data_IF_728463169631
#
_entry.id   IF_728463169631
#
_cell.length_a   1.000
_cell.length_b   1.000
_cell.length_c   1.000
_cell.angle_alpha   90.00
_cell.angle_beta   90.00
_cell.angle_gamma   90.00
#
_symmetry.space_group_name_H-M   'P 1'
#
loop_
_entity.id
_entity.type
_entity.pdbx_description
1 polymer ?
#
# COMPACT_ATOMS: atom_id res chain seq x y z
N UNK A 1 -1.95 -25.14 16.60
CA UNK A 1 -0.72 -24.20 16.27
C UNK A 1 -0.19 -23.43 15.04
N UNK A 2 -1.55 -22.97 13.66
CA UNK A 2 -1.44 -22.37 12.63
C UNK A 2 -1.88 -21.25 12.50
N UNK A 3 -2.15 -20.46 13.34
CA UNK A 3 -3.22 -19.08 13.19
C UNK A 3 -2.07 -17.84 13.67
N UNK A 4 -1.08 -18.20 14.28
CA UNK A 4 -0.05 -17.25 14.68
C UNK A 4 0.65 -16.89 13.38
N UNK A 5 1.43 -18.12 12.93
CA UNK A 5 2.28 -18.05 11.94
C UNK A 5 2.42 -17.44 10.77
N UNK A 6 1.02 -17.18 10.21
CA UNK A 6 0.66 -16.23 9.06
C UNK A 6 0.72 -14.93 9.35
N UNK A 7 0.48 -14.53 10.72
CA UNK A 7 0.27 -13.18 11.27
C UNK A 7 1.32 -12.63 11.07
N UNK A 8 2.70 -13.11 11.47
CA UNK A 8 4.13 -13.02 11.83
C UNK A 8 4.86 -12.53 10.28
N UNK A 9 4.57 -13.69 9.97
CA UNK A 9 4.92 -13.84 7.99
C UNK A 9 4.15 -12.43 7.37
N UNK A 10 2.84 -11.99 7.38
CA UNK A 10 2.43 -10.81 7.06
C UNK A 10 3.23 -9.52 7.60
N UNK A 11 3.09 -9.42 8.75
CA UNK A 11 4.09 -8.23 9.41
C UNK A 11 5.63 -8.17 9.49
N UNK A 12 5.99 -9.70 9.28
CA UNK A 12 7.56 -9.37 8.57
C UNK A 12 7.48 -9.02 6.90
N UNK A 13 6.10 -8.76 6.07
CA UNK A 13 6.66 -8.98 4.77
C UNK A 13 6.25 -7.04 4.52
N UNK A 14 5.05 -7.15 5.07
CA UNK A 14 4.69 -5.41 5.54
C UNK A 14 6.01 -4.38 6.07
N UNK A 15 6.84 -4.96 7.18
CA UNK A 15 8.06 -4.28 7.55
C UNK A 15 8.72 -4.01 6.46
N UNK A 16 9.25 -5.38 5.59
CA UNK A 16 10.32 -5.37 4.60
C UNK A 16 9.38 -4.63 3.48
N UNK A 17 8.45 -4.20 3.14
CA UNK A 17 8.12 -3.12 1.84
C UNK A 17 7.89 -1.99 2.71
N UNK A 18 7.69 -1.53 3.25
CA UNK A 18 7.63 -0.06 4.35
C UNK A 18 9.21 0.32 4.31
N UNK A 19 10.07 -0.63 4.94
CA UNK A 19 11.35 -0.35 4.90
C UNK A 19 12.35 -0.04 3.51
N UNK A 20 11.93 -0.59 2.33
CA UNK A 20 12.63 -0.67 0.88
C UNK A 20 11.70 0.48 0.52
N UNK A 21 10.69 0.56 0.77
CA UNK A 21 9.94 2.01 -0.09
C UNK A 21 10.78 3.41 0.66
N UNK A 22 10.90 3.49 2.01
CA UNK A 22 11.38 4.51 2.62
C UNK A 22 13.14 4.61 1.95
N UNK A 23 13.59 3.54 1.88
CA UNK A 23 14.91 3.45 1.60
C UNK A 23 14.98 4.04 0.25
N UNK A 24 14.25 3.74 -0.58
CA UNK A 24 14.02 4.01 -1.88
C UNK A 24 13.90 5.80 -1.78
N UNK A 25 12.82 6.13 -1.01
CA UNK A 25 12.58 7.21 -0.89
C UNK A 25 13.76 8.83 -0.49
N UNK A 26 14.29 7.53 0.26
CA UNK A 26 15.57 8.48 1.25
C UNK A 26 17.31 8.69 -0.08
N UNK A 27 17.19 7.37 -0.86
CA UNK A 27 18.10 7.41 -1.87
C UNK A 27 17.59 8.63 -3.02
N UNK A 28 16.46 8.70 -3.11
CA UNK A 28 15.98 9.68 -4.05
C UNK A 28 16.66 10.89 -4.14
N UNK A 29 16.60 11.73 -3.04
CA UNK A 29 17.38 13.16 -3.21
C UNK A 29 18.91 12.90 -3.63
N UNK A 30 19.62 11.92 -3.64
CA UNK A 30 20.79 11.71 -4.24
C UNK A 30 20.93 11.65 -5.77
N UNK A 31 19.79 10.82 -5.86
CA UNK A 31 19.42 10.71 -7.70
C UNK A 31 19.02 12.01 -8.20
N UNK A 32 18.26 12.81 -7.32
CA UNK A 32 18.16 14.20 -7.68
C UNK A 32 19.23 15.11 -7.67
N UNK A 33 20.10 15.19 -7.23
CA UNK A 33 21.45 15.80 -7.09
C UNK A 33 22.52 15.58 -7.83
N UNK A 34 22.72 14.36 -8.29
CA UNK A 34 23.28 13.70 -9.76
C UNK A 34 22.72 14.22 -10.98
N UNK A 35 21.30 14.59 -10.55
CA UNK A 35 20.24 14.86 -12.28
C UNK A 35 21.16 16.04 -13.50
N UNK A 36 21.41 16.66 -12.43
CA UNK A 36 21.56 18.21 -12.63
C UNK A 36 20.08 19.04 -12.46
N UNK A 37 18.84 18.26 -12.98
CA UNK A 37 17.82 19.28 -13.09
C UNK A 37 17.37 20.30 -11.94
N UNK A 38 16.51 21.62 -12.03
CA UNK A 38 16.00 22.44 -11.03
C UNK A 38 15.18 22.32 -10.22
N UNK A 39 15.39 22.14 -8.94
CA UNK A 39 14.97 21.69 -7.99
C UNK A 39 13.26 21.90 -7.75
N UNK A 40 12.70 22.27 -8.49
CA UNK A 40 11.03 22.42 -8.43
C UNK A 40 10.82 20.82 -9.10
N UNK A 41 11.37 20.55 -10.23
CA UNK A 41 10.89 20.20 -11.38
C UNK A 41 10.88 18.21 -10.61
N UNK A 42 12.24 17.80 -10.24
CA UNK A 42 12.14 16.20 -9.81
C UNK A 42 11.38 15.86 -8.01
N UNK A 43 10.74 16.46 -7.62
CA UNK A 43 10.48 16.51 -6.39
C UNK A 43 8.90 15.91 -6.27
N UNK A 44 8.37 16.90 -7.72
CA UNK A 44 7.17 16.53 -7.99
C UNK A 44 7.04 14.80 -8.36
N UNK A 45 7.82 14.97 -10.02
CA UNK A 45 7.48 13.65 -10.37
C UNK A 45 8.09 12.19 -9.69
N UNK A 46 9.05 12.64 -8.20
CA UNK A 46 9.22 11.42 -6.90
C UNK A 46 8.20 11.48 -6.53
N UNK A 47 7.11 12.23 -6.06
CA UNK A 47 6.22 12.01 -5.03
C UNK A 47 5.22 11.35 -5.74
N UNK A 48 4.83 11.79 -7.24
CA UNK A 48 3.70 10.90 -7.84
C UNK A 48 4.06 9.75 -8.27
N UNK A 49 5.57 9.24 -8.70
CA UNK A 49 6.05 8.09 -8.38
C UNK A 49 5.68 7.24 -7.30
N UNK A 50 5.96 7.65 -6.02
CA UNK A 50 5.81 6.80 -5.00
C UNK A 50 4.25 6.94 -4.76
N UNK A 51 3.43 8.30 -4.67
CA UNK A 51 2.20 7.72 -4.75
C UNK A 51 1.95 6.70 -5.71
N UNK A 52 2.14 6.60 -6.81
CA UNK A 52 1.36 5.55 -7.94
C UNK A 52 2.50 4.33 -7.90
N UNK A 53 3.38 4.00 -7.02
CA UNK A 53 3.93 3.01 -6.48
C UNK A 53 3.14 2.18 -5.56
N UNK A 54 2.44 3.47 -4.34
CA UNK A 54 1.86 3.05 -3.58
C UNK A 54 0.22 2.92 -3.75
N UNK A 55 -0.20 3.21 -4.96
CA UNK A 55 -1.69 2.66 -5.26
C UNK A 55 -1.73 1.77 -5.95
N UNK A 56 -0.63 1.16 -6.87
CA UNK A 56 -0.31 0.07 -7.53
C UNK A 56 -0.34 -1.19 -6.90
N UNK A 57 0.50 -1.05 -5.17
CA UNK A 57 0.51 -2.01 -4.52
C UNK A 57 -0.57 -2.01 -3.86
N UNK A 58 -1.47 -1.08 -3.53
CA UNK A 58 -2.74 -1.37 -3.43
C UNK A 58 -4.15 -2.07 -4.47
N UNK A 59 -3.62 -2.06 -5.33
CA UNK A 59 -4.23 -2.78 -6.45
C UNK A 59 -4.28 -4.33 -6.63
N UNK A 60 -3.24 -4.36 -5.72
CA UNK A 60 -2.85 -5.85 -5.76
C UNK A 60 -3.97 -6.89 -4.99
N UNK A 61 -3.96 -7.73 -5.66
CA UNK A 61 -4.98 -8.90 -4.66
C UNK A 61 -4.55 -9.29 -3.75
N UNK A 62 -2.81 -9.23 -3.85
CA UNK A 62 -1.86 -10.06 -2.75
C UNK A 62 -1.95 -9.28 -1.16
N UNK A 63 -2.21 -8.12 -1.69
CA UNK A 63 -2.97 -7.11 -0.57
C UNK A 63 -4.20 -7.13 0.16
N UNK A 64 -5.03 -7.64 -0.45
CA UNK A 64 -6.43 -8.08 0.24
C UNK A 64 -6.57 -9.19 0.83
N UNK A 65 -5.48 -10.17 0.02
CA UNK A 65 -5.27 -11.52 0.58
C UNK A 65 -4.60 -11.50 1.85
N UNK A 66 -3.88 -10.53 2.11
CA UNK A 66 -2.79 -10.16 3.49
C UNK A 66 -3.71 -9.36 4.66
N UNK A 67 -4.56 -8.89 3.94
CA UNK A 67 -5.40 -7.47 4.86
C UNK A 67 -6.19 -8.62 5.63
N UNK A 68 -5.97 -8.15 7.19
CA UNK A 68 -7.29 -8.84 8.00
C UNK A 68 -8.51 -8.57 7.46
N UNK A 69 -9.38 -9.39 7.97
CA UNK A 69 -10.78 -8.86 7.54
C UNK A 69 -11.54 -7.95 8.18
N UNK A 70 -11.25 -7.28 8.98
CA UNK A 70 -11.21 -6.10 9.64
C UNK A 70 -10.71 -4.48 9.23
N UNK A 71 -9.88 -4.95 8.28
CA UNK A 71 -9.23 -4.00 7.13
C UNK A 71 -9.77 -3.90 5.65
N UNK A 72 -10.30 -4.80 5.64
CA UNK A 72 -11.00 -5.54 4.35
C UNK A 72 -11.91 -3.96 4.25
N UNK A 73 -11.82 -2.98 3.49
CA UNK A 73 -13.44 -2.07 3.53
C UNK A 73 -14.59 -3.00 3.25
N UNK A 74 -15.15 -2.71 3.84
CA UNK A 74 -16.88 -3.19 3.95
C UNK A 74 -17.21 -3.27 2.08
N UNK A 75 -17.28 -4.49 1.85
CA UNK A 75 -17.54 -4.68 0.69
C UNK A 75 -19.11 -4.00 0.08
N UNK A 76 -19.32 -2.53 -0.29
CA UNK A 76 -20.46 -2.01 -0.38
C UNK A 76 -21.67 -2.42 -0.77
N UNK A 77 -21.28 -3.42 -1.77
CA UNK A 77 -22.59 -4.14 -2.54
C UNK A 77 -22.88 -5.60 -1.66
N UNK A 78 -22.21 -5.86 -0.40
CA UNK A 78 -22.62 -6.52 0.25
C UNK A 78 -23.67 -6.40 1.70
N UNK A 79 -22.99 -4.81 1.91
CA UNK A 79 -23.77 -3.91 3.10
C UNK A 79 -25.43 -3.26 2.72
N UNK A 80 -25.28 -3.19 1.16
CA UNK A 80 -26.66 -2.90 0.51
C UNK A 80 -27.47 -3.89 0.55
N UNK A 81 -27.39 -5.41 0.00
CA UNK A 81 -27.65 -6.34 -0.20
C UNK A 81 -27.84 -6.98 1.36
N UNK A 82 -27.35 -6.77 2.08
CA UNK A 82 -28.10 -7.06 3.99
C UNK A 82 -29.40 -5.80 3.71
N UNK A 83 -29.05 -4.53 3.60
CA UNK A 83 -30.14 -3.09 3.76
C UNK A 83 -30.78 -3.88 3.52
N UNK A 84 -31.19 -4.42 2.14
CA UNK A 84 -32.32 -5.37 1.57
C UNK A 84 -32.95 -5.69 1.58
N UNK A 85 -32.20 -7.05 2.57
CA UNK A 85 -32.79 -7.99 2.92
C UNK A 85 -33.39 -7.79 4.18
N UNK A 86 -32.84 -6.91 4.69
CA UNK A 86 -33.83 -6.86 6.11
C UNK A 86 -34.85 -5.55 6.35
N UNK A 87 -35.16 -5.20 5.25
CA UNK A 87 -35.91 -4.32 4.63
C UNK A 87 -37.53 -5.44 4.05
N UNK A 88 -37.39 -6.44 4.41
CA UNK A 88 -38.46 -7.90 3.89
C UNK A 88 -38.66 -8.42 5.00
#
# INVERSE_FOLDING_TARGET
MAVTDRRDAARRTIRTVVQTAIAIAAALPLLVAASGLPESLPGVGVALAVAAGFTRVMALPAVDALLPRWLRLADPDADLRQALERRE
#
